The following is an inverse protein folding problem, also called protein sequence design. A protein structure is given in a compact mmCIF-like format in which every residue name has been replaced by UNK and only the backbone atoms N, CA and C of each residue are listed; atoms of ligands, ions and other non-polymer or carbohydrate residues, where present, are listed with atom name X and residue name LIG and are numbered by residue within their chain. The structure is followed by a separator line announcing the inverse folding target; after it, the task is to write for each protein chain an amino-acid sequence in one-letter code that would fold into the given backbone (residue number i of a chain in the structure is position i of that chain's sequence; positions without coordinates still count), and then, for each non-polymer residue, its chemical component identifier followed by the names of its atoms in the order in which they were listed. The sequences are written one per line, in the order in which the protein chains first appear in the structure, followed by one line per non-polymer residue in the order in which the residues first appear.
data_IF_040108838686
#
_entry.id   IF_040108838686
#
_cell.length_a   1.000
_cell.length_b   1.000
_cell.length_c   1.000
_cell.angle_alpha   90.00
_cell.angle_beta   90.00
_cell.angle_gamma   90.00
#
_symmetry.space_group_name_H-M   'P 1'
#
loop_
_entity.id
_entity.type
_entity.pdbx_description
1 polymer ?
#
# COMPACT_ATOMS: atom_id res chain seq x y z
N UNK A 1 73.38 2.03 41.01
CA UNK A 1 74.05 3.33 40.70
C UNK A 1 73.85 3.92 39.60
N UNK A 2 73.68 5.59 40.34
CA UNK A 2 73.87 6.75 39.68
C UNK A 2 73.75 7.03 38.71
N UNK A 3 72.62 7.80 38.01
CA UNK A 3 73.12 9.28 37.56
C UNK A 3 72.99 9.72 36.28
N UNK A 4 72.65 10.60 35.53
CA UNK A 4 72.55 11.92 35.32
C UNK A 4 71.91 12.33 33.85
N UNK A 5 70.39 13.08 33.65
CA UNK A 5 70.97 14.35 33.23
C UNK A 5 70.94 14.42 31.55
N UNK A 6 70.31 15.41 30.48
CA UNK A 6 69.13 16.39 30.84
C UNK A 6 68.18 16.58 29.21
N UNK A 7 67.70 17.00 29.58
CA UNK A 7 66.70 17.85 28.52
C UNK A 7 66.49 18.72 26.58
N UNK A 8 65.48 18.81 26.68
CA UNK A 8 65.07 19.30 25.33
C UNK A 8 64.64 18.53 24.23
N UNK A 9 63.10 18.78 23.98
CA UNK A 9 61.87 19.92 23.80
C UNK A 9 61.20 19.04 22.91
N UNK A 10 60.01 20.25 22.99
CA UNK A 10 58.94 20.24 21.85
C UNK A 10 57.47 19.80 22.28
N UNK A 11 56.44 20.24 22.79
CA UNK A 11 54.94 19.41 22.66
C UNK A 11 54.96 19.48 21.81
N UNK A 12 53.68 18.52 21.24
CA UNK A 12 52.31 18.32 20.00
C UNK A 12 51.75 17.11 20.72
N UNK A 13 50.31 16.94 20.77
CA UNK A 13 49.56 16.30 20.89
C UNK A 13 49.00 15.50 19.57
N UNK A 14 49.24 14.14 19.82
CA UNK A 14 48.36 13.45 18.37
C UNK A 14 47.31 12.71 18.80
N UNK A 15 46.41 13.76 18.75
CA UNK A 15 44.58 13.31 18.50
C UNK A 15 44.64 12.38 17.15
N UNK A 16 44.41 11.10 17.13
CA UNK A 16 43.33 10.08 16.52
C UNK A 16 41.89 10.98 15.64
N UNK A 17 41.95 10.91 14.66
CA UNK A 17 40.88 10.73 13.99
C UNK A 17 40.97 10.72 12.56
N UNK A 18 40.40 9.49 12.16
CA UNK A 18 40.12 8.76 10.97
C UNK A 18 39.61 9.42 9.71
N UNK A 19 40.15 9.92 8.54
CA UNK A 19 39.95 10.15 7.48
C UNK A 19 38.50 9.18 6.67
N UNK A 20 37.70 9.33 6.67
CA UNK A 20 36.54 8.69 6.27
C UNK A 20 36.11 9.76 4.70
N UNK A 21 37.10 8.79 3.51
CA UNK A 21 36.60 9.96 2.30
C UNK A 21 35.32 10.01 1.93
N UNK A 22 34.28 10.72 2.06
CA UNK A 22 32.98 11.31 1.22
C UNK A 22 32.92 12.42 0.57
N UNK A 23 33.23 11.89 -0.75
CA UNK A 23 32.40 12.55 -2.07
C UNK A 23 32.48 13.49 -2.52
N UNK A 24 33.35 14.31 -3.69
CA UNK A 24 33.19 16.02 -4.24
C UNK A 24 31.97 16.39 -4.27
N UNK A 25 32.14 17.59 -3.92
CA UNK A 25 30.67 18.50 -4.14
C UNK A 25 31.64 19.49 -4.94
N UNK A 26 31.40 19.66 -6.19
CA UNK A 26 31.91 20.44 -6.91
C UNK A 26 30.43 21.65 -7.25
N UNK A 27 30.64 22.94 -6.49
CA UNK A 27 29.61 23.84 -6.54
C UNK A 27 30.22 24.84 -8.08
N UNK A 28 29.01 24.39 -8.77
CA UNK A 28 28.85 25.61 -10.26
C UNK A 28 27.54 26.30 -9.81
N UNK A 29 27.78 27.11 -10.50
CA UNK A 29 26.51 28.85 -10.46
C UNK A 29 25.43 28.47 -11.46
N UNK A 30 24.47 29.05 -10.79
CA UNK A 30 23.09 28.95 -11.50
C UNK A 30 22.56 28.33 -12.33
N UNK A 31 22.05 27.35 -12.56
CA UNK A 31 21.19 26.55 -13.36
C UNK A 31 19.92 25.75 -12.31
N UNK A 32 18.79 26.01 -13.43
CA UNK A 32 17.62 25.62 -12.85
C UNK A 32 17.69 24.05 -12.32
N UNK A 33 18.46 23.50 -12.21
CA UNK A 33 18.56 22.16 -12.55
C UNK A 33 18.19 21.09 -11.13
N UNK A 34 17.65 21.87 -10.43
CA UNK A 34 17.27 21.15 -8.81
C UNK A 34 15.78 20.49 -8.68
N UNK A 35 15.20 20.87 -9.74
CA UNK A 35 13.38 20.21 -10.07
C UNK A 35 13.27 18.78 -10.50
N UNK A 36 13.75 18.16 -11.40
CA UNK A 36 13.79 17.00 -11.75
C UNK A 36 14.14 16.04 -10.73
N UNK A 37 15.08 16.15 -9.97
CA UNK A 37 15.31 15.40 -8.64
C UNK A 37 13.94 15.05 -7.93
N UNK A 38 13.87 16.29 -7.51
CA UNK A 38 12.83 16.87 -6.32
C UNK A 38 11.62 15.83 -6.84
N UNK A 39 11.55 16.24 -8.47
CA UNK A 39 9.98 16.04 -9.05
C UNK A 39 9.70 13.58 -9.03
N UNK A 40 11.20 13.74 -9.51
CA UNK A 40 11.26 12.52 -9.10
C UNK A 40 11.05 11.70 -7.33
N UNK A 41 11.73 12.70 -7.34
CA UNK A 41 11.65 11.86 -5.81
C UNK A 41 9.93 11.53 -4.80
N UNK A 42 9.37 13.11 -5.48
CA UNK A 42 8.01 12.99 -5.33
C UNK A 42 7.20 12.04 -5.66
N UNK A 43 6.94 11.65 -6.99
CA UNK A 43 6.33 10.48 -7.45
C UNK A 43 7.02 9.11 -6.90
N UNK A 44 7.92 9.06 -6.57
CA UNK A 44 8.89 7.91 -6.12
C UNK A 44 8.27 7.53 -4.62
N UNK A 45 8.23 8.36 -3.57
CA UNK A 45 7.37 8.46 -2.42
C UNK A 45 5.82 8.36 -2.21
N UNK A 46 5.48 9.04 -3.37
CA UNK A 46 3.73 8.91 -3.77
C UNK A 46 3.69 7.62 -4.06
N UNK A 47 4.06 7.01 -4.91
CA UNK A 47 4.08 5.61 -5.41
C UNK A 47 3.98 4.18 -4.26
N UNK A 48 5.47 4.66 -3.61
CA UNK A 48 5.29 3.68 -2.25
C UNK A 48 4.43 3.84 -1.13
N UNK A 49 4.25 4.96 -0.69
CA UNK A 49 2.99 5.09 -0.17
C UNK A 49 1.72 4.96 -0.23
N UNK A 50 1.42 5.05 -1.49
CA UNK A 50 0.00 4.09 -2.52
C UNK A 50 0.03 2.96 -2.58
N UNK A 51 1.32 2.01 -2.58
CA UNK A 51 1.00 0.28 -2.54
C UNK A 51 1.12 0.33 -1.20
N UNK A 52 1.92 1.14 -0.10
CA UNK A 52 1.83 0.59 1.40
C UNK A 52 0.11 0.53 1.88
N UNK A 53 -0.30 1.85 1.24
CA UNK A 53 -1.45 2.04 1.51
C UNK A 53 -2.40 0.92 0.94
N UNK A 54 -2.38 0.84 0.07
CA UNK A 54 -4.06 -0.51 -0.54
C UNK A 54 -3.28 -1.82 -0.09
N UNK A 55 -2.02 -2.13 0.11
CA UNK A 55 -1.28 -3.15 0.65
C UNK A 55 -2.80 -3.16 2.05
N UNK A 56 -2.76 -2.38 2.94
CA UNK A 56 -2.56 -2.55 4.16
C UNK A 56 -4.44 -2.67 4.58
N UNK A 57 -4.98 -1.67 3.47
CA UNK A 57 -6.57 -1.47 2.87
C UNK A 57 -6.64 -3.06 2.45
N UNK A 58 -6.14 -3.44 1.84
CA UNK A 58 -6.25 -4.94 1.14
C UNK A 58 -5.80 -6.31 2.48
N UNK A 59 -5.03 -5.69 3.01
CA UNK A 59 -5.00 -7.09 4.32
C UNK A 59 -6.28 -6.92 5.00
N UNK A 60 -6.61 -5.46 5.21
CA UNK A 60 -7.89 -5.26 6.32
C UNK A 60 -9.09 -5.93 5.63
N UNK A 61 -9.11 -5.80 4.18
CA UNK A 61 -10.44 -6.51 3.67
C UNK A 61 -10.16 -7.97 3.58
N UNK A 62 -9.13 -8.72 3.43
CA UNK A 62 -8.88 -9.84 3.18
C UNK A 62 -9.26 -10.81 4.83
N UNK A 63 -8.86 -9.83 6.33
CA UNK A 63 -9.79 -10.41 7.71
C UNK A 63 -10.79 -10.14 7.12
N UNK A 64 -11.52 -9.13 6.89
CA UNK A 64 -12.89 -8.68 7.23
C UNK A 64 -13.73 -9.69 6.18
N UNK A 65 -13.71 -10.18 5.10
CA UNK A 65 -13.85 -11.33 4.22
C UNK A 65 -13.74 -12.58 4.93
N UNK A 66 -13.09 -12.83 5.79
CA UNK A 66 -12.48 -14.14 6.13
C UNK A 66 -12.94 -13.78 7.55
N UNK A 67 -13.72 -13.35 8.61
CA UNK A 67 -14.44 -13.33 9.62
C UNK A 67 -15.95 -13.09 8.84
N UNK A 68 -16.63 -12.81 7.94
CA UNK A 68 -17.75 -12.81 7.49
C UNK A 68 -17.86 -14.03 6.70
N UNK A 69 -17.36 -14.84 6.56
CA UNK A 69 -17.37 -16.10 5.92
C UNK A 69 -17.46 -17.48 7.49
N UNK A 70 -17.20 -17.24 8.44
CA UNK A 70 -16.80 -17.79 9.41
C UNK A 70 -18.21 -18.21 9.67
N UNK A 71 -19.46 -17.49 10.22
CA UNK A 71 -20.34 -17.69 10.28
C UNK A 71 -21.50 -18.98 9.69
N UNK A 72 -20.56 -19.25 8.34
CA UNK A 72 -21.28 -20.29 7.36
C UNK A 72 -20.16 -21.75 7.32
N UNK A 73 -19.06 -21.77 8.05
CA UNK A 73 -18.37 -22.50 7.91
C UNK A 73 -17.84 -23.52 9.53
N UNK A 74 -18.75 -24.23 10.11
CA UNK A 74 -18.93 -24.93 11.09
C UNK A 74 -17.21 -25.45 11.44
N UNK A 75 -16.34 -25.33 10.95
CA UNK A 75 -14.93 -25.64 11.50
C UNK A 75 -13.67 -25.23 10.60
N UNK A 76 -13.38 -24.07 11.73
CA UNK A 76 -11.89 -23.93 11.20
C UNK A 76 -11.59 -23.24 12.57
N UNK A 77 -10.35 -23.51 13.59
CA UNK A 77 -9.83 -22.79 14.25
C UNK A 77 -8.87 -21.89 14.23
N UNK A 78 -9.07 -21.43 12.46
CA UNK A 78 -7.85 -20.64 12.01
C UNK A 78 -8.81 -19.15 11.87
N UNK A 79 -8.39 -18.26 12.49
CA UNK A 79 -8.86 -16.84 12.39
C UNK A 79 -7.64 -16.30 11.70
N UNK A 80 -7.87 -14.59 11.21
CA UNK A 80 -6.86 -13.56 10.49
C UNK A 80 -5.77 -14.05 11.99
N UNK A 81 -4.31 -13.86 11.99
CA UNK A 81 -2.93 -13.73 12.80
C UNK A 81 -3.21 -12.66 13.37
N UNK A 82 -3.46 -13.03 15.09
CA UNK A 82 -3.70 -12.01 15.94
C UNK A 82 -4.46 -10.76 15.78
N UNK A 83 -5.71 -11.00 15.06
CA UNK A 83 -7.28 -10.32 15.43
C UNK A 83 -7.93 -10.94 15.50
N UNK A 84 -8.65 -10.34 16.54
CA UNK A 84 -9.40 -11.22 17.84
C UNK A 84 -10.76 -10.63 17.88
N UNK A 85 -11.75 -11.53 17.51
CA UNK A 85 -13.13 -10.83 17.85
C UNK A 85 -13.99 -11.10 19.08
N UNK A 86 -13.85 -9.71 19.25
CA UNK A 86 -13.95 -8.95 21.27
C UNK A 86 -15.21 -9.47 21.65
N UNK A 87 -16.40 -9.23 20.30
CA UNK A 87 -17.93 -9.50 20.93
C UNK A 87 -18.50 -8.93 19.32
N UNK A 88 -19.90 -9.27 19.75
CA UNK A 88 -21.21 -9.15 18.23
C UNK A 88 -22.09 -8.53 19.28
N UNK A 89 -22.58 -7.34 18.41
CA UNK A 89 -23.89 -6.99 18.75
C UNK A 89 -24.58 -6.10 17.73
N UNK A 90 -26.13 -6.71 18.51
CA UNK A 90 -27.00 -6.12 16.99
C UNK A 90 -27.93 -5.11 17.40
N UNK A 91 -27.68 -4.01 16.37
CA UNK A 91 -28.66 -2.71 17.01
C UNK A 91 -29.48 -2.24 16.13
N UNK A 92 -30.61 -2.52 15.96
CA UNK A 92 -31.70 -1.68 14.72
C UNK A 92 -31.60 -2.34 13.40
N UNK A 93 -31.77 -3.77 13.71
CA UNK A 93 -31.06 -5.13 12.60
C UNK A 93 -29.86 -4.23 11.45
N UNK A 94 -29.05 -4.29 12.48
CA UNK A 94 -27.36 -4.10 11.91
C UNK A 94 -26.85 -5.36 13.14
N UNK A 95 -25.70 -5.99 12.78
CA UNK A 95 -24.75 -7.18 13.48
C UNK A 95 -23.75 -6.13 13.54
N UNK A 96 -22.89 -6.31 14.51
CA UNK A 96 -21.74 -5.17 14.80
C UNK A 96 -20.66 -6.11 15.47
N UNK A 97 -19.76 -6.42 14.42
CA UNK A 97 -18.71 -6.88 14.76
C UNK A 97 -17.39 -6.17 15.46
N UNK A 98 -17.13 -6.64 16.51
CA UNK A 98 -15.97 -5.78 17.14
C UNK A 98 -14.40 -6.62 17.33
N UNK A 99 -13.43 -5.93 16.60
CA UNK A 99 -12.39 -6.63 16.31
C UNK A 99 -11.13 -6.01 16.75
N UNK A 100 -10.21 -6.46 17.53
CA UNK A 100 -9.27 -5.88 18.18
C UNK A 100 -7.54 -6.55 17.40
N UNK A 101 -6.48 -6.07 16.83
CA UNK A 101 -5.40 -6.30 16.75
C UNK A 101 -4.51 -6.24 17.57
N UNK A 102 -3.50 -7.31 17.81
CA UNK A 102 -2.52 -7.29 18.84
C UNK A 102 -1.17 -7.98 17.85
N UNK A 103 -0.79 -8.08 16.98
CA UNK A 103 0.45 -8.57 17.05
C UNK A 103 0.79 -8.92 15.26
N UNK A 104 2.00 -9.70 15.00
CA UNK A 104 1.82 -9.91 13.10
C UNK A 104 1.40 -10.35 12.41
N UNK A 105 0.99 -10.20 11.59
CA UNK A 105 -0.03 -10.92 10.37
C UNK A 105 0.62 -12.24 10.32
N UNK A 106 -0.47 -12.91 9.53
CA UNK A 106 0.14 -14.34 9.06
C UNK A 106 1.35 -14.07 7.92
N UNK A 107 2.23 -13.61 7.55
CA UNK A 107 3.45 -14.31 7.16
C UNK A 107 4.38 -12.80 7.93
N UNK A 108 3.96 -12.76 8.52
CA UNK A 108 4.98 -11.47 9.37
C UNK A 108 5.28 -10.31 8.91
N UNK A 109 4.87 -10.32 7.51
CA UNK A 109 5.50 -8.60 7.00
C UNK A 109 4.96 -7.45 7.61
N UNK A 110 4.34 -7.30 8.97
CA UNK A 110 4.03 -6.02 9.46
C UNK A 110 3.13 -6.71 10.72
N UNK A 111 3.33 -5.30 11.90
CA UNK A 111 2.88 -6.09 13.13
C UNK A 111 1.67 -5.17 13.22
N UNK A 112 0.35 -5.56 13.48
CA UNK A 112 -0.84 -4.53 13.57
C UNK A 112 -1.41 -4.56 14.75
N UNK A 113 -1.74 -2.86 15.58
CA UNK A 113 -2.44 -2.95 16.26
C UNK A 113 -3.42 -2.02 16.03
N UNK A 114 -4.77 -2.17 17.71
CA UNK A 114 -5.72 -0.95 16.87
C UNK A 114 -7.67 -1.87 16.69
N UNK A 115 -8.09 -1.41 16.21
CA UNK A 115 -9.74 -2.46 15.96
C UNK A 115 -10.33 -1.81 15.08
N UNK A 116 -11.30 -2.60 14.51
CA UNK A 116 -11.83 -2.44 13.91
C UNK A 116 -13.62 -2.73 13.64
N UNK A 117 -14.60 -2.09 13.82
CA UNK A 117 -16.11 -2.10 13.78
C UNK A 117 -16.78 -2.76 12.51
N UNK A 118 -16.95 -3.91 12.33
CA UNK A 118 -17.39 -4.34 11.07
C UNK A 118 -19.17 -4.25 11.17
N UNK A 119 -19.69 -3.55 10.42
CA UNK A 119 -21.47 -2.87 9.72
C UNK A 119 -21.87 -4.31 8.91
N UNK A 120 -22.96 -5.24 9.34
CA UNK A 120 -23.84 -5.63 8.25
C UNK A 120 -25.08 -5.65 8.18
N UNK A 121 -26.34 -5.47 7.61
CA UNK A 121 -27.51 -5.56 7.49
C UNK A 121 -28.09 -6.93 8.27
N UNK A 122 -28.91 -7.16 9.73
CA UNK A 122 -28.99 -8.30 9.64
C UNK A 122 -29.95 -9.17 8.51
N UNK A 123 -29.93 -10.45 8.33
CA UNK A 123 -30.58 -11.60 7.06
C UNK A 123 -29.45 -11.28 5.40
N UNK A 124 -28.46 -10.43 6.00
CA UNK A 124 -27.49 -10.44 4.62
C UNK A 124 -26.40 -11.12 5.34
N UNK A 125 -26.05 -11.94 4.35
CA UNK A 125 -24.63 -12.52 4.35
C UNK A 125 -23.37 -12.55 3.19
N UNK A 126 -22.76 -12.01 3.48
CA UNK A 126 -21.66 -11.97 2.12
C UNK A 126 -21.54 -12.33 0.85
N UNK A 127 -21.64 -13.78 0.89
CA UNK A 127 -21.98 -14.21 -0.16
C UNK A 127 -23.47 -13.38 -1.48
N UNK A 128 -23.87 -13.14 -0.56
CA UNK A 128 -25.09 -12.39 -1.40
C UNK A 128 -24.95 -12.10 -2.34
N UNK A 129 -25.42 -11.51 -3.76
CA UNK A 129 -25.22 -10.62 -4.94
C UNK A 129 -25.38 -9.72 -4.47
N UNK A 130 -25.03 -8.20 -4.11
CA UNK A 130 -25.31 -6.70 -3.74
C UNK A 130 -25.21 -6.74 -2.29
N UNK A 131 -24.65 -7.90 -1.42
CA UNK A 131 -24.72 -7.88 -0.02
C UNK A 131 -23.44 -6.39 0.34
N UNK A 132 -23.43 -5.27 1.23
CA UNK A 132 -22.73 -4.43 1.69
C UNK A 132 -22.40 -4.61 3.11
N UNK A 133 -21.32 -4.12 3.44
CA UNK A 133 -20.54 -4.32 4.60
C UNK A 133 -19.63 -2.61 4.47
N UNK A 134 -19.97 -2.28 6.02
CA UNK A 134 -19.60 -0.70 5.88
C UNK A 134 -18.59 -1.32 7.48
N UNK A 135 -17.12 -0.87 7.10
CA UNK A 135 -15.78 -1.25 8.27
C UNK A 135 -15.30 0.18 8.53
N UNK A 136 -15.43 0.22 9.72
CA UNK A 136 -14.72 1.46 10.10
C UNK A 136 -13.31 1.03 11.22
N UNK A 137 -12.15 1.77 10.34
CA UNK A 137 -11.26 1.83 11.11
C UNK A 137 -10.81 2.54 12.18
N UNK A 138 -10.21 1.83 13.42
CA UNK A 138 -9.71 2.99 14.69
C UNK A 138 -8.10 2.40 15.13
N UNK A 139 -7.69 3.78 15.08
CA UNK A 139 -6.22 3.55 15.30
C UNK A 139 -5.30 2.29 14.61
N UNK A 140 -5.70 1.94 13.35
CA UNK A 140 -5.26 0.79 13.05
C UNK A 140 -3.73 1.27 12.47
N UNK A 141 -2.71 0.73 13.33
CA UNK A 141 -1.66 0.72 13.30
C UNK A 141 -0.70 0.15 12.90
N UNK A 142 0.30 -0.05 11.66
CA UNK A 142 0.73 -1.10 10.76
C UNK A 142 1.87 -0.05 10.59
N UNK A 143 3.10 -1.24 11.45
CA UNK A 143 4.70 -1.30 11.42
C UNK A 143 5.16 -2.08 10.87
N UNK A 144 6.54 -1.91 9.97
CA UNK A 144 6.90 -2.50 9.29
C UNK A 144 8.21 -3.34 10.10
N UNK A 145 8.30 -4.45 10.39
CA UNK A 145 9.64 -4.60 11.69
C UNK A 145 10.61 -4.65 11.04
N UNK A 146 10.60 -4.56 9.21
CA UNK A 146 12.26 -4.69 8.53
C UNK A 146 12.76 -3.19 8.89
N UNK A 147 11.99 -2.23 8.61
CA UNK A 147 12.30 -0.76 8.73
C UNK A 147 11.99 0.52 9.84
N UNK A 148 11.33 -0.30 10.58
CA UNK A 148 10.53 0.24 11.59
C UNK A 148 9.76 1.27 11.74
N UNK A 149 9.46 1.57 10.01
CA UNK A 149 8.32 2.30 9.55
C UNK A 149 6.57 2.37 10.35
N UNK A 150 6.01 3.28 10.48
CA UNK A 150 4.73 3.11 10.60
C UNK A 150 3.80 3.91 9.99
N UNK A 151 3.14 3.50 10.11
CA UNK A 151 1.56 3.81 9.57
C UNK A 151 0.24 4.09 10.55
N UNK A 152 -0.26 5.09 10.63
CA UNK A 152 -1.80 4.82 11.16
C UNK A 152 -2.71 5.44 10.38
N UNK A 153 -3.51 4.56 10.17
CA UNK A 153 -5.28 4.18 9.46
C UNK A 153 -6.39 4.71 10.35
N UNK A 154 -6.76 5.98 10.50
CA UNK A 154 -8.50 6.14 10.83
C UNK A 154 -9.31 6.48 9.69
N UNK A 155 -10.82 5.76 9.75
CA UNK A 155 -11.71 5.73 8.58
C UNK A 155 -12.66 5.25 8.66
N UNK A 156 -13.27 5.33 7.33
CA UNK A 156 -14.37 4.19 7.10
C UNK A 156 -14.34 3.66 5.45
N UNK A 157 -14.43 2.51 5.19
CA UNK A 157 -15.17 2.01 4.28
C UNK A 157 -16.44 1.29 3.70
N UNK A 158 -16.61 1.15 2.40
CA UNK A 158 -17.95 0.20 2.44
C UNK A 158 -17.64 -0.92 1.35
N UNK A 159 -17.41 -1.97 1.80
CA UNK A 159 -17.41 -2.93 0.72
C UNK A 159 -18.81 -3.83 -0.04
N UNK A 160 -19.20 -4.31 -1.11
CA UNK A 160 -19.46 -4.50 -1.85
C UNK A 160 -19.40 -5.96 -2.73
N UNK A 161 -20.31 -7.06 -2.41
CA UNK A 161 -19.95 -7.81 -3.19
C UNK A 161 -20.92 -7.58 -4.21
N UNK A 162 -20.28 -7.28 -5.56
CA UNK A 162 -21.27 -7.18 -6.93
C UNK A 162 -21.58 -8.34 -7.45
N UNK A 163 -21.12 -9.33 -7.91
CA UNK A 163 -21.82 -10.27 -8.22
C UNK A 163 -22.45 -11.52 -7.30
N UNK A 164 -21.79 -11.80 -5.73
CA UNK A 164 -22.61 -12.49 -4.95
C UNK A 164 -20.88 -13.72 -4.82
N UNK A 165 -21.04 -14.56 -4.03
CA UNK A 165 -19.71 -15.46 -4.22
C UNK A 165 -19.06 -15.39 -3.28
N UNK A 166 -18.10 -16.37 -2.61
CA UNK A 166 -16.77 -16.00 -2.23
C UNK A 166 -15.56 -16.48 -3.02
N UNK A 167 -14.38 -15.96 -2.95
CA UNK A 167 -13.43 -16.44 -3.35
C UNK A 167 -12.86 -17.74 -3.51
N UNK A 168 -12.97 -18.34 -2.71
CA UNK A 168 -13.03 -19.80 -2.38
C UNK A 168 -13.94 -20.68 -3.24
N UNK A 169 -15.04 -20.11 -3.70
CA UNK A 169 -16.41 -20.62 -4.98
C UNK A 169 -15.73 -20.49 -6.75
N UNK A 170 -14.63 -19.93 -7.08
CA UNK A 170 -13.88 -19.77 -7.86
C UNK A 170 -13.50 -20.88 -8.55
N UNK A 171 -13.87 -20.96 -9.62
CA UNK A 171 -13.56 -22.45 -10.36
C UNK A 171 -14.71 -23.62 -10.19
N UNK A 172 -15.28 -23.30 -9.12
CA UNK A 172 -16.01 -23.96 -8.79
C UNK A 172 -17.78 -23.82 -9.18
N UNK A 173 -18.38 -22.71 -8.51
CA UNK A 173 -19.63 -22.12 -8.40
C UNK A 173 -19.79 -21.00 -9.51
N UNK A 174 -18.47 -20.54 -9.37
CA UNK A 174 -18.73 -18.91 -9.81
C UNK A 174 -17.22 -18.86 -10.58
N UNK A 175 -17.60 -18.37 -12.24
CA UNK A 175 -15.99 -18.39 -12.93
C UNK A 175 -15.30 -16.89 -12.81
N UNK A 176 -16.46 -15.88 -12.19
CA UNK A 176 -16.32 -14.70 -11.81
C UNK A 176 -16.67 -14.09 -10.58
N UNK A 177 -16.06 -13.36 -9.68
CA UNK A 177 -16.41 -12.85 -8.83
C UNK A 177 -16.17 -11.09 -8.79
N UNK A 178 -17.03 -10.26 -8.39
CA UNK A 178 -16.34 -9.08 -8.57
C UNK A 178 -17.25 -8.14 -7.06
N UNK A 179 -15.80 -7.90 -6.85
CA UNK A 179 -16.26 -7.04 -5.78
C UNK A 179 -15.83 -5.49 -5.38
N UNK A 180 -16.53 -4.38 -5.11
CA UNK A 180 -16.60 -3.15 -5.01
C UNK A 180 -15.89 -2.46 -3.65
N UNK A 181 -14.80 -1.60 -3.51
CA UNK A 181 -14.70 -1.00 -2.42
C UNK A 181 -14.66 0.43 -2.54
N UNK A 182 -15.54 1.16 -1.80
CA UNK A 182 -14.87 2.82 -1.12
C UNK A 182 -14.73 3.08 -0.06
N UNK A 183 -13.78 4.06 0.09
CA UNK A 183 -13.64 4.39 1.71
C UNK A 183 -12.73 5.89 1.75
N UNK A 184 -12.77 6.64 2.79
CA UNK A 184 -11.90 7.73 3.27
C UNK A 184 -11.23 7.50 4.81
N UNK A 185 -9.63 7.99 4.60
CA UNK A 185 -9.49 7.70 5.52
C UNK A 185 -7.87 8.62 5.87
N UNK A 186 -8.08 8.86 6.81
CA UNK A 186 -6.63 9.90 7.53
C UNK A 186 -5.62 9.17 8.05
N UNK A 187 -4.52 8.92 7.13
CA UNK A 187 -3.72 8.64 7.25
C UNK A 187 -2.34 9.23 7.75
N UNK A 188 -1.50 8.29 9.36
CA UNK A 188 -0.69 9.43 9.66
C UNK A 188 0.33 8.33 9.13
N UNK A 189 1.37 9.62 8.59
CA UNK A 189 2.60 8.49 8.10
C UNK A 189 3.88 8.51 9.21
N UNK A 190 5.11 8.13 8.95
CA UNK A 190 6.42 7.75 10.07
C UNK A 190 6.60 9.39 10.12
N UNK A 191 6.90 10.30 9.33
CA UNK A 191 7.21 11.86 9.77
C UNK A 191 6.13 12.72 10.87
N UNK A 192 4.90 11.15 10.87
CA UNK A 192 3.83 12.27 11.73
C UNK A 192 2.93 13.39 11.13
N UNK A 193 3.42 13.41 9.61
CA UNK A 193 2.07 14.06 8.68
C UNK A 193 1.23 13.12 8.71
N UNK A 194 -0.08 13.98 9.04
CA UNK A 194 -1.63 13.30 8.56
C UNK A 194 -1.89 13.89 7.30
N UNK A 195 -2.44 13.04 6.43
CA UNK A 195 -3.26 13.19 5.32
C UNK A 195 -4.67 12.68 5.01
N UNK A 196 -5.33 13.63 4.11
CA UNK A 196 -6.87 12.69 4.16
C UNK A 196 -6.65 11.84 2.83
N UNK A 197 -6.85 10.76 2.45
CA UNK A 197 -6.76 9.79 1.16
C UNK A 197 -7.96 9.24 0.85
N UNK A 198 -8.08 9.24 -0.03
CA UNK A 198 -9.69 8.08 -0.45
C UNK A 198 -9.18 6.93 -1.60
N UNK A 199 -10.06 6.06 -1.62
CA UNK A 199 -10.25 4.81 -2.39
C UNK A 199 -11.63 4.45 -3.04
N UNK A 200 -10.99 4.15 -4.34
CA UNK A 200 -12.80 4.07 -4.92
C UNK A 200 -12.19 3.11 -5.81
N UNK A 201 -12.74 1.53 -5.75
CA UNK A 201 -12.57 0.61 -7.01
C UNK A 201 -13.23 -0.66 -6.70
N UNK A 202 -13.17 -1.27 -8.32
CA UNK A 202 -13.49 -2.59 -8.60
C UNK A 202 -12.24 -3.20 -8.52
N UNK A 203 -12.51 -5.07 -7.66
CA UNK A 203 -11.79 -5.83 -7.84
C UNK A 203 -12.39 -7.18 -8.76
N UNK A 204 -12.07 -7.47 -9.83
CA UNK A 204 -12.31 -9.02 -10.13
C UNK A 204 -12.09 -9.72 -10.54
N UNK A 205 -12.00 -11.32 -9.57
CA UNK A 205 -11.55 -12.39 -9.29
C UNK A 205 -12.07 -13.61 -10.58
N UNK A 206 -10.92 -13.69 -11.14
CA UNK A 206 -11.36 -14.84 -12.06
C UNK A 206 -10.21 -16.48 -11.98
N UNK A 207 -10.44 -17.11 -12.58
CA UNK A 207 -9.34 -18.64 -12.18
C UNK A 207 -9.72 -19.58 -11.36
N UNK A 208 -9.05 -20.10 -10.18
CA UNK A 208 -9.95 -20.87 -9.64
C UNK A 208 -9.07 -20.64 -8.27
N UNK A 209 -9.92 -21.56 -6.76
CA UNK A 209 -10.05 -20.85 -5.76
C UNK A 209 -7.81 -21.43 -5.23
N UNK A 210 -7.51 -22.23 -5.92
CA UNK A 210 -5.69 -22.05 -6.01
C UNK A 210 -5.32 -21.60 -6.69
N UNK A 211 -5.42 -20.82 -8.13
CA UNK A 211 -5.05 -20.12 -9.04
C UNK A 211 -5.79 -18.85 -9.10
N UNK A 212 -5.68 -17.63 -7.89
CA UNK A 212 -7.08 -16.49 -8.19
C UNK A 212 -6.04 -15.31 -9.23
N UNK A 213 -6.90 -15.25 -10.09
CA UNK A 213 -5.99 -13.97 -10.74
C UNK A 213 -7.12 -12.36 -10.15
N UNK A 214 -6.42 -11.46 -9.89
CA UNK A 214 -7.45 -10.30 -9.98
C UNK A 214 -6.97 -9.44 -10.60
N UNK A 215 -8.30 -8.44 -11.28
CA UNK A 215 -8.18 -7.14 -12.03
C UNK A 215 -8.35 -5.92 -11.27
N UNK A 216 -7.62 -5.24 -10.95
CA UNK A 216 -8.39 -3.82 -10.10
C UNK A 216 -8.52 -2.82 -11.33
N UNK A 217 -9.72 -1.72 -11.07
CA UNK A 217 -10.43 -0.96 -11.97
C UNK A 217 -10.70 0.37 -10.90
N UNK A 218 -10.52 1.51 -11.32
CA UNK A 218 -10.74 2.77 -10.38
C UNK A 218 -12.10 2.94 -10.92
N UNK A 219 -12.98 3.90 -10.08
CA UNK A 219 -14.37 3.76 -10.19
C UNK A 219 -14.76 5.28 -9.80
N UNK A 220 -13.95 6.01 -9.17
CA UNK A 220 -14.04 7.16 -8.86
C UNK A 220 -13.92 8.70 -10.15
N UNK A 221 -14.49 9.31 -10.18
CA UNK A 221 -14.78 10.71 -10.93
C UNK A 221 -14.41 12.05 -10.64
N UNK A 222 -13.36 12.77 -10.45
CA UNK A 222 -13.45 14.00 -10.12
C UNK A 222 -13.23 14.98 -10.55
N UNK A 223 -13.85 16.10 -11.13
CA UNK A 223 -13.56 17.15 -12.42
C UNK A 223 -13.36 16.17 -13.50
N UNK A 224 -12.19 16.62 -14.00
CA UNK A 224 -11.91 16.13 -15.48
C UNK A 224 -10.56 14.48 -15.18
N UNK A 225 -10.54 14.28 -13.75
CA UNK A 225 -9.92 12.58 -13.04
C UNK A 225 -11.02 11.78 -13.44
N UNK A 226 -10.49 10.68 -14.27
CA UNK A 226 -11.72 9.87 -14.60
C UNK A 226 -11.08 8.66 -14.26
N UNK A 227 -11.88 7.30 -13.71
CA UNK A 227 -11.12 5.80 -12.99
C UNK A 227 -10.25 6.11 -11.90
N UNK A 228 -10.70 6.95 -10.86
CA UNK A 228 -9.73 7.16 -9.84
C UNK A 228 -9.58 5.46 -9.34
N UNK A 229 -8.70 5.41 -8.82
CA UNK A 229 -8.61 4.12 -7.58
C UNK A 229 -8.41 4.65 -6.38
N UNK A 230 -7.72 5.78 -6.58
CA UNK A 230 -6.73 6.61 -5.46
C UNK A 230 -6.74 8.37 -5.33
N UNK A 231 -7.19 9.40 -4.57
CA UNK A 231 -6.74 10.66 -4.43
C UNK A 231 -6.55 10.92 -2.76
N UNK A 232 -5.97 12.32 -2.77
CA UNK A 232 -6.00 13.11 -1.33
C UNK A 232 -4.46 13.69 -1.46
N UNK A 233 -4.13 13.72 -0.37
CA UNK A 233 -2.49 14.95 -0.49
C UNK A 233 -1.42 14.31 -0.01
N UNK A 234 -0.70 14.37 -0.76
CA UNK A 234 0.63 13.63 -0.32
C UNK A 234 1.55 14.13 0.87
N UNK A 235 2.41 13.24 1.25
CA UNK A 235 3.54 13.61 2.24
C UNK A 235 3.45 15.42 2.00
N UNK A 236 3.96 15.73 1.19
CA UNK A 236 3.97 16.96 0.78
C UNK A 236 3.11 18.06 0.89
N UNK A 237 2.00 17.29 1.07
CA UNK A 237 0.30 18.68 1.21
C UNK A 237 0.33 18.64 -0.61
N UNK A 238 0.76 18.06 -1.46
CA UNK A 238 0.09 18.26 -2.79
C UNK A 238 -0.88 17.44 -2.66
N UNK A 239 -2.17 18.16 -3.30
CA UNK A 239 -3.34 16.85 -3.98
C UNK A 239 -2.51 15.61 -4.95
N UNK A 240 -2.83 15.07 -4.93
CA UNK A 240 -2.44 13.97 -6.15
C UNK A 240 -4.03 13.13 -6.40
N UNK A 241 -4.20 12.50 -7.79
CA UNK A 241 -4.94 11.88 -8.24
C UNK A 241 -4.50 10.67 -8.96
N UNK A 242 -5.00 9.46 -8.52
CA UNK A 242 -4.18 8.24 -9.09
C UNK A 242 -5.00 7.58 -10.17
N UNK A 243 -5.11 7.44 -11.32
CA UNK A 243 -6.08 6.77 -12.34
C UNK A 243 -5.56 5.77 -12.55
N UNK A 244 -6.57 4.51 -12.73
CA UNK A 244 -6.57 3.22 -13.51
C UNK A 244 -6.48 3.17 -15.17
N UNK A 245 -5.16 3.18 -16.07
CA UNK A 245 -5.62 3.53 -17.21
C UNK A 245 -5.31 1.80 -18.31
N UNK A 246 -5.02 1.26 -17.26
CA UNK A 246 -5.14 -0.13 -17.68
C UNK A 246 -5.37 -0.77 -16.46
N UNK A 247 -6.42 -1.73 -16.52
CA UNK A 247 -6.31 -2.72 -15.15
C UNK A 247 -5.50 -3.16 -14.69
N UNK A 248 -4.95 -3.15 -13.57
CA UNK A 248 -4.45 -3.96 -12.66
C UNK A 248 -4.40 -5.37 -12.40
N UNK A 249 -3.11 -6.21 -12.94
CA UNK A 249 -3.49 -7.27 -12.98
C UNK A 249 -2.77 -8.24 -11.90
N UNK A 250 -2.95 -9.07 -10.97
CA UNK A 250 -2.46 -9.85 -9.64
C UNK A 250 -2.35 -10.61 -10.12
N UNK A 251 -1.81 -11.33 -9.47
CA UNK A 251 -1.75 -13.31 -9.85
C UNK A 251 -1.25 -13.98 -8.27
N UNK A 252 -1.75 -15.18 -7.46
CA UNK A 252 -1.96 -15.73 -6.96
C UNK A 252 -0.59 -16.39 -6.94
N UNK A 253 -0.45 -16.63 -8.48
CA UNK A 253 0.87 -18.00 -8.41
C UNK A 253 2.72 -17.07 -8.09
N UNK A 254 2.04 -15.20 -7.88
CA UNK A 254 3.33 -14.74 -7.77
C UNK A 254 3.05 -13.64 -6.84
N UNK A 255 2.43 -14.65 -5.48
CA UNK A 255 1.98 -13.85 -4.53
C UNK A 255 1.37 -12.72 -4.03
N UNK A 256 0.51 -12.69 -5.65
CA UNK A 256 -0.26 -11.79 -5.62
C UNK A 256 0.23 -10.33 -6.55
N UNK A 257 1.49 -10.48 -6.41
CA UNK A 257 1.91 -8.70 -7.34
C UNK A 257 1.49 -8.84 -8.71
N UNK A 258 1.80 -7.45 -8.90
CA UNK A 258 1.11 -7.29 -10.11
C UNK A 258 2.35 -7.34 -11.42
N UNK A 259 1.56 -7.93 -12.08
CA UNK A 259 1.82 -8.65 -13.32
C UNK A 259 1.82 -8.01 -14.41
N UNK A 260 0.83 -7.03 -14.68
CA UNK A 260 0.36 -6.17 -16.08
C UNK A 260 0.06 -4.95 -15.08
N UNK A 261 -0.33 -4.19 -16.34
CA UNK A 261 -1.36 -3.00 -15.96
C UNK A 261 -0.60 -1.51 -15.89
N UNK A 262 -1.33 -0.28 -15.87
CA UNK A 262 -0.72 0.91 -15.85
C UNK A 262 -1.44 1.64 -14.81
N UNK A 263 -1.10 2.60 -14.21
CA UNK A 263 -1.61 4.13 -12.98
C UNK A 263 -0.93 4.62 -14.04
N UNK A 264 -1.20 6.35 -13.42
CA UNK A 264 -1.21 7.55 -13.64
C UNK A 264 -1.24 8.04 -12.86
N UNK A 265 -0.20 8.95 -11.91
CA UNK A 265 0.06 9.97 -10.94
C UNK A 265 -0.42 11.22 -11.48
N UNK A 266 -1.42 12.12 -10.96
CA UNK A 266 -1.12 13.56 -11.20
C UNK A 266 -1.06 14.43 -9.82
N UNK A 267 -0.13 15.41 -10.32
CA UNK A 267 -0.31 16.45 -8.94
C UNK A 267 -0.54 17.67 -9.82
N UNK A 268 -1.63 18.65 -9.96
CA UNK A 268 -1.79 19.49 -10.66
C UNK A 268 -1.25 20.80 -10.48
N UNK A 269 -1.47 21.16 -8.91
CA UNK A 269 -0.25 22.12 -8.49
C UNK A 269 1.01 22.20 -8.95
N UNK A 270 1.25 21.36 -9.41
CA UNK A 270 2.69 21.24 -9.79
C UNK A 270 3.40 20.72 -11.41
N UNK A 271 1.87 20.65 -12.32
CA UNK A 271 1.81 20.36 -13.33
C UNK A 271 2.31 19.30 -13.78
N UNK A 272 2.56 18.15 -13.04
CA UNK A 272 3.32 16.76 -12.80
C UNK A 272 2.67 15.91 -13.16
N UNK A 273 2.90 14.94 -13.81
CA UNK A 273 2.34 13.67 -13.85
C UNK A 273 3.28 12.16 -13.85
N UNK A 274 3.11 11.22 -13.39
CA UNK A 274 3.66 9.71 -13.80
C UNK A 274 3.29 8.70 -14.25
N UNK A 275 3.57 7.91 -14.39
CA UNK A 275 2.58 6.71 -15.68
C UNK A 275 3.97 5.69 -14.62
N UNK A 276 2.90 4.74 -14.10
CA UNK A 276 3.97 3.96 -13.64
C UNK A 276 2.67 2.49 -14.09
N UNK A 277 4.40 1.63 -15.16
CA UNK A 277 3.80 0.31 -15.78
C UNK A 277 4.36 -1.35 -15.00
N UNK A 278 3.42 -1.91 -15.00
CA UNK A 278 3.52 -3.06 -13.84
C UNK A 278 4.33 -4.33 -14.42
N UNK A 279 5.13 -5.22 -14.20
CA UNK A 279 5.37 -6.08 -14.96
C UNK A 279 6.61 -6.54 -15.43
N UNK A 280 7.63 -5.70 -14.20
CA UNK A 280 9.16 -6.03 -14.64
C UNK A 280 10.36 -6.51 -14.20
N UNK A 281 11.15 -7.46 -14.34
CA UNK A 281 12.12 -8.20 -14.03
C UNK A 281 13.76 -7.48 -13.05
N UNK A 282 14.35 -8.02 -12.87
CA UNK A 282 15.44 -6.95 -12.22
C UNK A 282 16.30 -6.65 -13.16
N UNK A 283 16.29 -6.98 -14.30
CA UNK A 283 17.23 -6.27 -15.31
C UNK A 283 16.26 -5.35 -15.95
N UNK A 284 15.23 -4.96 -15.33
CA UNK A 284 14.29 -3.63 -15.85
C UNK A 284 13.40 -3.89 -17.38
N UNK A 285 13.37 -5.27 -17.57
CA UNK A 285 12.57 -5.73 -18.71
C UNK A 285 11.30 -5.98 -18.43
N UNK A 286 10.33 -6.27 -19.26
CA UNK A 286 9.04 -7.15 -19.13
C UNK A 286 9.31 -8.52 -18.90
N UNK A 287 8.72 -9.22 -17.41
CA UNK A 287 8.54 -10.11 -17.74
C UNK A 287 8.07 -11.02 -18.62
N UNK A 288 8.85 -12.26 -19.28
CA UNK A 288 8.40 -13.05 -19.43
C UNK A 288 6.71 -13.99 -19.32
N UNK A 289 6.22 -14.75 -20.57
CA UNK A 289 5.09 -15.95 -20.39
C UNK A 289 5.74 -16.74 -18.68
N UNK A 290 4.82 -16.36 -17.67
CA UNK A 290 5.59 -17.41 -16.21
C UNK A 290 6.08 -16.99 -15.85
N UNK A 291 6.69 -16.27 -15.35
CA UNK A 291 7.61 -14.97 -15.16
C UNK A 291 6.84 -14.14 -14.00
N UNK A 292 7.85 -14.22 -12.61
CA UNK A 292 6.54 -13.22 -11.82
C UNK A 292 7.75 -11.66 -11.93
N UNK A 293 7.01 -10.43 -11.44
CA UNK A 293 7.71 -9.74 -11.54
C UNK A 293 8.63 -8.76 -10.06
N UNK A 294 9.23 -8.00 -10.48
CA UNK A 294 10.19 -7.90 -8.89
C UNK A 294 10.39 -6.47 -9.19
N UNK A 295 10.35 -5.96 -9.98
CA UNK A 295 9.82 -4.23 -10.34
C UNK A 295 8.69 -3.84 -11.40
N UNK A 296 8.68 -2.32 -10.76
CA UNK A 296 7.87 -1.79 -11.75
C UNK A 296 8.81 -0.76 -12.37
N UNK A 297 7.79 0.15 -13.43
CA UNK A 297 8.35 1.30 -14.14
C UNK A 297 7.40 1.99 -13.86
N UNK A 298 8.44 3.70 -13.13
CA UNK A 298 7.64 4.91 -13.14
C UNK A 298 8.48 5.98 -14.17
N UNK A 299 7.89 6.13 -15.03
CA UNK A 299 7.63 7.10 -16.12
C UNK A 299 7.21 8.65 -15.50
N UNK A 300 8.23 9.61 -15.00
CA UNK A 300 7.70 11.02 -14.84
C UNK A 300 7.19 12.37 -16.15
N UNK A 301 6.71 13.62 -15.79
CA UNK A 301 6.78 14.24 -16.69
C UNK A 301 6.41 15.82 -15.70
N UNK A 302 6.96 16.55 -15.86
CA UNK A 302 6.77 18.18 -15.55
C UNK A 302 7.49 19.03 -16.18
N UNK A 303 6.59 20.56 -17.00
CA UNK A 303 7.21 21.52 -17.45
C UNK A 303 7.81 21.01 -18.84
N UNK A 304 7.59 20.08 -19.47
CA UNK A 304 8.66 19.22 -20.57
C UNK A 304 9.65 18.73 -20.00
N UNK A 305 10.40 18.52 -18.73
CA UNK A 305 11.40 17.50 -18.09
C UNK A 305 10.91 16.32 -18.02
N UNK A 306 11.55 15.11 -18.22
CA UNK A 306 10.99 13.65 -17.81
C UNK A 306 12.32 13.02 -17.76
N UNK A 307 11.48 11.88 -16.69
CA UNK A 307 12.84 10.93 -16.21
C UNK A 307 11.98 9.25 -16.44
N UNK A 308 13.00 8.34 -16.07
CA UNK A 308 12.59 6.70 -15.75
C UNK A 308 12.94 6.43 -14.49
N UNK A 309 11.99 5.82 -13.65
CA UNK A 309 12.98 5.25 -12.53
C UNK A 309 12.39 3.39 -12.39
N UNK A 310 13.26 2.86 -11.88
CA UNK A 310 12.62 1.30 -11.71
C UNK A 310 12.71 1.31 -10.53
N UNK A 311 11.90 0.89 -9.81
CA UNK A 311 11.41 0.42 -8.39
C UNK A 311 11.02 -1.04 -7.78
N UNK A 312 11.45 -1.58 -6.66
CA UNK A 312 11.13 -2.77 -6.75
C UNK A 312 9.53 -2.95 -6.01
N UNK A 313 8.84 -3.91 -6.06
CA UNK A 313 7.48 -3.98 -5.54
C UNK A 313 7.79 -4.25 -4.05
N UNK A 314 9.18 -4.99 -3.24
CA UNK A 314 8.95 -4.86 -1.89
C UNK A 314 10.45 -4.91 -1.31
#
# INVERSE_FOLDING_TARGET
MKTQKLIFGIITALVFAGIFSLTSCNKDEDNPANNDNETSATFVTLSQDENSFEEDIDGLTDDVNFFMMQEQLKSTEGGPCHATLDSISTINDTIIYYISYNGLNCNGKVHRTGNLEIRIKEGTFWVQPGASIHVKVINYTVTRPKTGKTTVLNGEKTLSNVSGGHVGLLGITYDTIIHEMTGTFQMTFDDNTTRTWNIARRKTFTGTASDIKISNEGLASIGEYTSLVCWGENRQGDDFYTQIIQPVVLKQSCDFDPVSGQKKHFIPTKSATSTITFGYNDNNQPIAEGECPTKYRLDWERNGNSGTVYLFLH
#
